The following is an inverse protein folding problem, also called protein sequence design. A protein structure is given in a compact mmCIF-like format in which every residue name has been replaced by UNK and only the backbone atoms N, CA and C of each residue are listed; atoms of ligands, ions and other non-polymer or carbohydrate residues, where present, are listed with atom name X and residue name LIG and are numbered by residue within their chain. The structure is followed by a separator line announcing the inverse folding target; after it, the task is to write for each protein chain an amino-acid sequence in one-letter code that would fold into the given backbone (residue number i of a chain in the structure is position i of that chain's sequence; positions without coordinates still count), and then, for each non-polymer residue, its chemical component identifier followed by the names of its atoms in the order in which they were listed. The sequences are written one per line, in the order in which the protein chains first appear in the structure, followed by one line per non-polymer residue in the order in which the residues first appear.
data_IF_200778188661
#
_entry.id   IF_200778188661
#
_cell.length_a   1.000
_cell.length_b   1.000
_cell.length_c   1.000
_cell.angle_alpha   90.00
_cell.angle_beta   90.00
_cell.angle_gamma   90.00
#
_symmetry.space_group_name_H-M   'P 1'
#
loop_
_entity.id
_entity.type
_entity.pdbx_description
1 polymer ?
#
# COMPACT_ATOMS: atom_id res chain seq x y z
N UNK A 1 26.41 -9.20 12.86
CA UNK A 1 25.28 -8.82 12.31
C UNK A 1 25.04 -7.81 13.75
N UNK A 2 24.31 -6.36 13.36
CA UNK A 2 23.85 -5.41 14.91
C UNK A 2 22.61 -4.70 14.16
N UNK A 3 21.50 -4.76 15.11
CA UNK A 3 20.66 -3.72 14.93
C UNK A 3 21.00 -2.26 14.98
N UNK A 4 20.18 -1.55 14.14
CA UNK A 4 20.87 0.25 13.81
C UNK A 4 19.66 0.89 13.36
N UNK A 5 19.29 2.30 13.50
CA UNK A 5 18.21 2.86 13.60
C UNK A 5 18.61 3.25 11.42
N UNK A 6 17.75 3.83 10.57
CA UNK A 6 17.90 4.31 9.63
C UNK A 6 17.98 5.81 9.77
N UNK A 7 19.16 6.29 9.60
CA UNK A 7 19.69 7.68 9.83
C UNK A 7 20.27 7.92 8.78
N UNK A 8 20.36 9.53 8.46
CA UNK A 8 21.03 10.22 7.02
C UNK A 8 21.88 9.54 6.75
N UNK A 9 23.28 8.83 7.68
CA UNK A 9 24.33 8.51 6.68
C UNK A 9 24.03 6.96 6.30
N UNK A 10 22.66 6.32 6.36
CA UNK A 10 22.25 5.00 5.85
C UNK A 10 21.56 5.55 4.48
N UNK A 11 20.87 6.63 4.55
CA UNK A 11 19.53 6.72 3.09
C UNK A 11 20.21 6.00 2.15
N UNK A 12 21.29 6.65 1.71
CA UNK A 12 21.65 5.83 0.20
C UNK A 12 22.19 4.44 0.29
N UNK A 13 22.79 4.05 1.14
CA UNK A 13 22.90 2.69 1.31
C UNK A 13 21.38 1.65 1.20
N UNK A 14 20.31 2.70 1.81
CA UNK A 14 19.12 1.74 2.19
C UNK A 14 18.86 1.71 1.23
N UNK A 15 18.71 2.67 0.14
CA UNK A 15 18.04 3.17 -1.23
C UNK A 15 18.69 1.85 -2.06
N UNK A 16 19.62 1.94 -1.81
CA UNK A 16 20.60 1.10 -2.79
C UNK A 16 20.35 -0.72 -2.88
N UNK A 17 20.38 -0.18 -1.09
CA UNK A 17 19.64 -2.45 -0.54
C UNK A 17 17.69 -2.70 -1.28
N UNK A 18 16.95 -1.51 -1.42
CA UNK A 18 16.09 -1.93 -1.66
C UNK A 18 15.82 -2.17 -3.08
N UNK A 19 16.89 -1.23 -3.89
CA UNK A 19 16.64 -1.73 -5.43
C UNK A 19 17.43 -3.00 -5.70
N UNK A 20 18.31 -3.70 -4.99
CA UNK A 20 18.69 -4.41 -5.13
C UNK A 20 17.53 -5.94 -5.14
N UNK A 21 16.82 -6.36 -4.27
CA UNK A 21 15.72 -7.18 -4.19
C UNK A 21 13.88 -6.76 -5.33
N UNK A 22 13.87 -7.84 -5.45
CA UNK A 22 12.39 -7.88 -6.29
C UNK A 22 11.40 -7.41 -5.16
N UNK A 23 11.59 -7.67 -4.28
CA UNK A 23 10.06 -7.72 -2.86
C UNK A 23 9.55 -6.62 -2.23
N UNK A 24 10.98 -5.54 -2.53
CA UNK A 24 10.83 -4.31 -1.89
C UNK A 24 9.60 -3.45 -3.05
N UNK A 25 8.77 -2.39 -2.18
CA UNK A 25 8.32 -2.02 -2.75
C UNK A 25 7.99 -0.17 -2.06
N UNK A 26 7.12 0.17 -2.90
CA UNK A 26 6.89 1.55 -2.95
C UNK A 26 6.75 2.30 -1.20
N UNK A 27 6.27 1.44 -1.04
CA UNK A 27 6.42 1.42 0.74
C UNK A 27 7.40 1.26 1.84
N UNK A 28 8.40 0.86 1.66
CA UNK A 28 9.79 1.03 2.06
C UNK A 28 10.62 1.62 1.53
N UNK A 29 10.40 2.49 0.64
CA UNK A 29 11.53 3.86 0.33
C UNK A 29 11.11 4.67 1.17
N UNK A 30 12.79 5.55 0.79
CA UNK A 30 12.71 6.52 1.65
C UNK A 30 11.76 8.10 1.33
N UNK A 31 11.34 7.89 -0.08
CA UNK A 31 10.63 8.60 -0.95
C UNK A 31 9.04 8.81 0.28
N UNK A 32 8.47 7.66 0.48
CA UNK A 32 7.45 7.09 1.57
C UNK A 32 7.62 7.49 2.68
N UNK A 33 9.08 6.88 2.91
CA UNK A 33 9.14 7.28 4.78
C UNK A 33 9.34 8.94 4.58
N UNK A 34 9.42 9.58 4.19
CA UNK A 34 9.42 11.14 4.50
C UNK A 34 8.10 11.74 3.96
N UNK A 35 7.53 10.94 3.05
CA UNK A 35 6.26 11.79 2.58
C UNK A 35 5.05 11.47 4.26
N UNK A 36 5.45 10.25 4.74
CA UNK A 36 4.20 9.94 6.21
C UNK A 36 4.83 10.76 6.95
N UNK A 37 6.62 10.97 7.09
CA UNK A 37 6.31 12.31 8.01
C UNK A 37 5.87 13.59 8.06
N UNK A 38 5.69 13.82 7.01
CA UNK A 38 5.02 15.28 6.82
C UNK A 38 3.91 15.17 6.45
N UNK A 39 3.33 13.76 5.79
CA UNK A 39 1.58 13.82 5.93
C UNK A 39 1.19 13.93 7.32
N UNK A 40 1.27 12.98 7.97
CA UNK A 40 1.06 12.48 9.34
C UNK A 40 1.24 13.29 10.64
N UNK A 41 2.11 13.70 10.48
CA UNK A 41 3.60 14.57 11.57
C UNK A 41 3.82 13.39 12.70
N UNK A 42 4.52 12.65 12.12
CA UNK A 42 5.17 11.06 13.22
C UNK A 42 6.97 11.08 12.95
N UNK A 43 7.22 10.15 14.01
CA UNK A 43 8.47 10.08 14.52
C UNK A 43 8.75 8.57 13.75
N UNK A 44 9.47 8.64 12.47
CA UNK A 44 10.09 7.22 11.88
C UNK A 44 11.45 6.77 12.55
N UNK A 45 12.01 5.44 13.07
CA UNK A 45 12.46 4.76 13.38
C UNK A 45 12.43 3.39 12.94
N UNK A 46 12.76 3.72 11.50
CA UNK A 46 13.02 2.02 11.03
C UNK A 46 13.88 1.92 10.90
N UNK A 47 14.03 0.44 11.44
CA UNK A 47 15.11 -0.67 11.84
C UNK A 47 15.91 -0.79 10.69
N UNK A 48 17.34 -1.05 10.60
CA UNK A 48 18.35 -2.00 9.56
C UNK A 48 18.94 -3.06 10.38
N UNK A 49 18.93 -3.87 9.91
CA UNK A 49 20.03 -5.10 10.13
C UNK A 49 21.40 -4.82 9.15
N UNK A 50 22.84 -4.82 9.88
CA UNK A 50 23.85 -4.56 9.54
C UNK A 50 24.94 -5.09 9.41
N UNK A 51 25.54 -6.11 8.54
CA UNK A 51 26.69 -6.79 8.54
C UNK A 51 27.53 -6.59 7.65
N UNK A 52 28.81 -6.77 8.11
CA UNK A 52 30.07 -6.33 7.47
C UNK A 52 30.32 -4.71 6.60
N UNK A 53 29.44 -4.00 7.41
CA UNK A 53 28.97 -2.65 7.04
C UNK A 53 27.88 -2.62 5.60
N UNK A 54 27.47 -3.42 5.76
CA UNK A 54 26.03 -3.35 4.48
C UNK A 54 24.94 -3.41 5.24
N UNK A 55 23.64 -3.19 4.72
CA UNK A 55 22.39 -3.17 5.22
C UNK A 55 22.29 -4.92 4.61
N UNK A 56 21.67 -5.66 5.61
CA UNK A 56 21.31 -6.71 5.31
C UNK A 56 19.80 -7.19 5.47
N UNK A 57 18.59 -6.50 6.12
CA UNK A 57 17.39 -6.22 5.66
C UNK A 57 17.10 -5.06 6.78
N UNK A 58 15.69 -5.00 6.85
CA UNK A 58 15.11 -3.73 7.34
C UNK A 58 13.25 -4.15 7.78
N UNK A 59 13.32 -2.96 8.49
CA UNK A 59 11.94 -3.06 9.05
C UNK A 59 11.34 -1.72 9.12
N UNK A 60 10.31 -1.25 8.57
CA UNK A 60 9.66 -0.17 8.78
C UNK A 60 9.26 0.62 10.19
N UNK A 61 9.51 1.44 10.85
CA UNK A 61 8.96 1.42 12.22
C UNK A 61 8.34 2.82 11.84
N UNK A 62 6.88 3.40 12.74
CA UNK A 62 6.68 4.74 12.56
C UNK A 62 5.83 4.88 14.19
N UNK A 63 6.46 5.23 15.16
CA UNK A 63 5.98 6.45 16.31
C UNK A 63 4.73 6.87 16.25
N UNK A 64 3.88 6.76 15.67
CA UNK A 64 2.27 7.33 16.12
C UNK A 64 1.81 7.55 17.62
N UNK A 65 1.20 9.27 17.55
CA UNK A 65 0.65 10.05 19.25
C UNK A 65 -0.59 10.08 19.07
N UNK A 66 -1.29 9.42 20.18
CA UNK A 66 -2.85 10.04 20.33
C UNK A 66 -2.60 10.76 21.97
N UNK A 67 -3.74 11.54 22.07
CA UNK A 67 -3.61 12.33 23.73
C UNK A 67 -3.77 10.92 24.59
N UNK A 68 -4.24 9.56 24.43
CA UNK A 68 -4.47 8.38 25.45
C UNK A 68 -3.42 7.60 25.14
N UNK A 69 -2.16 8.20 24.35
CA UNK A 69 -0.87 7.54 24.31
C UNK A 69 -0.17 7.05 23.04
N UNK A 70 0.58 6.43 22.90
CA UNK A 70 1.78 6.07 21.90
C UNK A 70 1.30 4.62 21.12
N UNK A 71 1.47 4.57 19.50
CA UNK A 71 1.11 3.54 19.33
C UNK A 71 2.52 2.98 18.19
N UNK A 72 3.46 2.51 18.05
CA UNK A 72 4.52 1.71 16.79
C UNK A 72 3.85 0.73 16.04
N UNK A 73 3.64 1.26 14.50
CA UNK A 73 3.09 0.52 13.29
C UNK A 73 4.54 0.48 12.22
N UNK A 74 4.14 -0.30 12.03
CA UNK A 74 5.86 -1.16 10.93
C UNK A 74 5.35 0.11 9.39
N UNK A 75 3.66 -0.10 9.40
CA UNK A 75 3.36 0.83 7.88
C UNK A 75 1.85 1.55 8.52
N UNK A 76 1.72 2.87 8.80
CA UNK A 76 0.82 3.67 9.33
C UNK A 76 0.11 3.98 7.83
N UNK A 77 -1.06 4.29 7.75
CA UNK A 77 -1.79 5.15 6.53
C UNK A 77 -2.07 4.64 6.11
N UNK A 78 -2.93 3.61 5.80
CA UNK A 78 -3.73 2.47 5.00
C UNK A 78 -2.68 1.54 4.37
N UNK A 79 -1.34 1.12 5.20
CA UNK A 79 -0.58 0.44 4.89
C UNK A 79 -1.25 -0.75 4.85
N UNK A 80 -0.65 -2.01 4.16
CA UNK A 80 -0.95 -3.44 4.09
C UNK A 80 0.31 -4.25 3.77
N UNK A 81 1.47 -3.41 4.15
CA UNK A 81 2.90 -4.26 3.22
C UNK A 81 4.18 -3.85 4.21
N UNK A 82 4.06 -3.58 5.24
CA UNK A 82 5.00 -2.68 6.36
C UNK A 82 6.12 -3.69 7.01
N UNK A 83 5.95 -4.81 6.08
CA UNK A 83 6.94 -5.87 7.17
C UNK A 83 8.23 -5.63 6.70
N UNK A 84 9.21 -6.74 7.04
CA UNK A 84 10.55 -7.00 7.06
C UNK A 84 10.62 -7.30 5.33
N UNK A 85 11.92 -6.63 5.10
CA UNK A 85 12.40 -6.02 3.88
C UNK A 85 13.67 -7.46 4.10
N UNK A 86 14.12 -8.36 3.46
CA UNK A 86 15.25 -9.54 3.51
C UNK A 86 15.00 -10.36 2.41
N UNK A 87 16.30 -10.70 1.43
CA UNK A 87 16.06 -11.06 0.04
C UNK A 87 16.97 -12.71 0.04
N UNK A 88 17.16 -12.73 1.42
CA UNK A 88 18.08 -14.11 1.32
C UNK A 88 17.44 -15.34 1.94
N UNK A 89 16.21 -14.84 2.68
CA UNK A 89 15.49 -16.31 3.94
C UNK A 89 16.10 -16.30 4.69
N UNK A 90 16.88 -15.45 5.36
CA UNK A 90 17.64 -15.20 6.58
C UNK A 90 17.07 -15.51 7.77
N UNK A 91 16.77 -16.28 8.28
CA UNK A 91 15.84 -16.29 9.60
C UNK A 91 16.43 -15.72 10.62
N UNK A 92 17.94 -15.25 11.10
CA UNK A 92 18.46 -14.36 11.67
C UNK A 92 18.65 -13.16 11.70
N UNK A 93 17.90 -12.76 10.53
CA UNK A 93 17.82 -10.96 10.00
C UNK A 93 16.25 -10.91 10.04
N UNK A 94 15.50 -11.65 9.91
CA UNK A 94 13.72 -11.41 10.27
C UNK A 94 13.91 -11.46 11.89
N UNK A 95 14.44 -12.36 13.08
CA UNK A 95 14.37 -12.34 13.88
C UNK A 95 15.05 -11.07 14.43
N UNK A 96 15.89 -10.94 14.02
CA UNK A 96 16.95 -9.34 14.95
C UNK A 96 15.78 -8.36 15.05
N UNK A 97 15.23 -8.13 13.62
CA UNK A 97 14.43 -7.21 13.61
C UNK A 97 12.92 -7.18 13.93
N UNK A 98 12.40 -8.17 14.14
CA UNK A 98 11.42 -8.13 14.64
C UNK A 98 10.94 -7.81 16.38
N UNK A 99 12.33 -8.75 16.75
CA UNK A 99 12.38 -8.55 18.15
C UNK A 99 12.77 -6.81 18.50
N UNK A 100 13.69 -6.74 17.65
CA UNK A 100 13.97 -5.08 17.98
C UNK A 100 12.85 -4.23 17.60
N UNK A 101 11.82 -4.39 17.13
CA UNK A 101 10.56 -3.78 16.50
C UNK A 101 9.83 -3.79 17.68
N UNK A 102 9.58 -5.21 18.65
CA UNK A 102 8.46 -5.03 19.57
C UNK A 102 9.49 -4.52 20.65
N UNK A 103 10.84 -4.98 21.38
CA UNK A 103 11.58 -4.29 21.97
C UNK A 103 11.61 -2.39 22.01
N UNK A 104 11.59 -2.31 20.88
CA UNK A 104 10.97 -0.77 20.62
C UNK A 104 10.10 -0.11 20.79
N UNK A 105 9.33 -0.43 20.77
CA UNK A 105 7.34 0.01 20.81
C UNK A 105 7.61 -0.54 22.64
N UNK A 106 8.22 -1.10 23.18
CA UNK A 106 8.11 -1.38 25.19
C UNK A 106 9.04 -0.29 25.11
N UNK A 107 10.39 0.32 24.86
CA UNK A 107 11.33 1.14 25.18
C UNK A 107 10.40 2.49 25.17
N UNK A 108 9.54 2.67 23.89
CA UNK A 108 8.97 3.69 23.36
C UNK A 108 7.85 4.37 24.61
N UNK A 109 7.30 3.34 25.91
CA UNK A 109 5.85 3.33 26.24
C UNK A 109 4.97 3.44 25.48
N UNK A 110 4.63 2.30 24.23
CA UNK A 110 3.34 2.31 23.74
C UNK A 110 2.60 1.59 24.19
N UNK A 111 1.14 1.84 24.10
CA UNK A 111 -0.08 1.50 24.14
C UNK A 111 0.23 0.01 23.42
N UNK A 112 0.22 -0.48 22.12
CA UNK A 112 0.51 -1.65 21.78
C UNK A 112 1.85 -1.09 20.07
N UNK A 113 2.16 -2.37 19.83
CA UNK A 113 3.32 -2.17 18.59
C UNK A 113 2.07 -3.48 17.74
N UNK A 114 1.88 -2.55 16.36
CA UNK A 114 1.95 -3.43 15.16
C UNK A 114 2.58 -3.76 14.24
N UNK A 115 3.06 -5.02 13.56
CA UNK A 115 4.01 -5.34 12.90
C UNK A 115 2.96 -5.72 11.57
N UNK A 116 3.13 -5.35 10.64
CA UNK A 116 2.43 -5.47 9.43
C UNK A 116 3.49 -6.36 7.90
N UNK A 117 2.83 -7.71 7.71
CA UNK A 117 3.86 -8.86 7.09
C UNK A 117 3.45 -8.11 5.57
N UNK A 118 4.61 -8.34 4.64
CA UNK A 118 4.53 -8.56 3.35
C UNK A 118 3.76 -9.16 2.43
N UNK A 119 3.34 -9.19 1.85
CA UNK A 119 2.26 -10.40 0.64
C UNK A 119 3.61 -10.66 -0.31
N UNK A 120 4.63 -9.73 -0.18
CA UNK A 120 5.73 -10.00 -1.44
C UNK A 120 6.87 -10.83 -0.70
N UNK A 121 7.25 -11.06 0.53
CA UNK A 121 8.21 -11.43 1.42
C UNK A 121 7.18 -12.82 1.91
N UNK A 122 8.46 -13.74 1.56
CA UNK A 122 8.48 -14.91 1.82
C UNK A 122 8.73 -14.86 3.53
N UNK A 123 7.53 -14.89 4.54
CA UNK A 123 7.69 -15.01 5.44
C UNK A 123 8.45 -16.39 6.51
N UNK A 124 9.95 -16.34 6.46
CA UNK A 124 10.24 -17.46 7.17
C UNK A 124 9.24 -18.11 8.69
N UNK A 125 9.33 -19.83 8.50
CA UNK A 125 8.85 -20.02 9.98
C UNK A 125 9.14 -19.31 11.27
N UNK A 126 8.86 -18.35 11.73
CA UNK A 126 9.57 -17.79 12.94
C UNK A 126 8.62 -18.04 14.14
N UNK A 127 8.96 -17.93 15.22
CA UNK A 127 8.51 -18.13 16.93
C UNK A 127 7.77 -16.72 16.78
N UNK A 128 6.87 -16.03 16.75
CA UNK A 128 6.88 -14.44 16.50
C UNK A 128 5.58 -14.11 18.48
N UNK A 129 6.38 -13.80 19.07
CA UNK A 129 5.54 -13.58 20.28
C UNK A 129 4.40 -12.26 19.89
N UNK A 130 3.12 -12.79 20.13
CA UNK A 130 2.18 -11.40 19.88
C UNK A 130 0.57 -11.57 20.43
N UNK A 131 0.44 -11.01 21.08
CA UNK A 131 -0.77 -10.74 21.50
C UNK A 131 -2.18 -10.98 20.73
N UNK A 132 -2.38 -10.38 19.93
CA UNK A 132 -3.75 -10.63 18.60
C UNK A 132 -2.74 -11.07 17.39
N UNK A 133 -3.68 -11.77 16.78
CA UNK A 133 -2.90 -12.05 15.04
C UNK A 133 -4.05 -11.24 14.23
N UNK A 134 -4.24 -10.82 13.19
CA UNK A 134 -5.70 -9.96 12.23
C UNK A 134 -4.67 -10.57 10.80
N UNK A 135 -5.69 -11.51 10.29
CA UNK A 135 -5.04 -12.17 8.89
C UNK A 135 -5.90 -11.10 7.69
N UNK A 136 -5.22 -10.69 6.70
CA UNK A 136 -5.67 -10.63 5.21
C UNK A 136 -5.17 -10.97 4.24
N UNK A 137 -5.79 -10.42 3.26
CA UNK A 137 -5.66 -11.15 2.02
C UNK A 137 -5.40 -9.81 1.10
N UNK A 138 -3.67 -9.86 0.95
CA UNK A 138 -3.42 -9.06 -0.41
C UNK A 138 -3.51 -10.00 -1.77
N UNK A 139 -3.93 -9.21 -2.69
CA UNK A 139 -4.53 -9.41 -4.11
C UNK A 139 -2.95 -8.68 -5.01
N UNK A 140 -1.95 -9.55 -5.97
CA UNK A 140 -1.16 -9.17 -6.75
C UNK A 140 -1.55 -9.97 -8.61
N UNK A 141 -1.56 -9.14 -9.33
CA UNK A 141 -1.51 -9.52 -10.50
C UNK A 141 0.40 -9.98 -11.21
N UNK A 142 0.60 -11.03 -12.01
CA UNK A 142 1.71 -10.39 -12.68
C UNK A 142 1.03 -9.72 -14.02
N UNK A 143 2.06 -9.30 -14.65
CA UNK A 143 1.42 -7.96 -15.51
C UNK A 143 2.35 -8.30 -16.80
N UNK A 144 3.57 -8.90 -16.84
CA UNK A 144 4.75 -9.40 -17.37
C UNK A 144 4.05 -9.90 -18.97
N UNK A 145 2.90 -10.77 -18.50
CA UNK A 145 2.34 -11.28 -19.99
C UNK A 145 1.41 -10.34 -20.90
N UNK A 146 1.64 -8.68 -20.53
CA UNK A 146 0.52 -7.70 -21.49
C UNK A 146 1.59 -7.24 -22.48
N UNK A 147 2.83 -8.11 -22.32
CA UNK A 147 3.76 -7.24 -23.30
C UNK A 147 3.90 -8.67 -24.18
N UNK A 148 3.31 -9.93 -23.66
CA UNK A 148 3.85 -11.15 -24.91
C UNK A 148 3.09 -11.33 -26.15
N UNK A 149 4.41 -11.03 -27.45
CA UNK A 149 3.91 -10.51 -28.50
C UNK A 149 3.22 -11.86 -29.22
N UNK A 150 2.56 -12.66 -28.66
CA UNK A 150 2.20 -13.94 -29.22
C UNK A 150 0.69 -13.73 -29.11
N UNK A 151 0.20 -12.96 -28.62
CA UNK A 151 -1.29 -12.83 -28.33
C UNK A 151 -1.95 -12.32 -29.10
N UNK A 152 -2.69 -12.79 -30.33
CA UNK A 152 -2.98 -12.37 -31.53
C UNK A 152 -3.93 -10.84 -31.01
N UNK A 153 -4.53 -10.44 -29.68
CA UNK A 153 -5.45 -9.94 -28.98
C UNK A 153 -4.67 -9.35 -27.38
N UNK A 154 -4.39 -8.44 -27.62
CA UNK A 154 -3.85 -7.85 -26.28
C UNK A 154 -5.15 -7.97 -24.96
N UNK A 155 -6.00 -8.22 -25.10
CA UNK A 155 -6.88 -8.44 -24.00
C UNK A 155 -7.25 -10.24 -23.61
N UNK A 156 -6.77 -10.91 -24.65
CA UNK A 156 -7.14 -12.70 -24.29
C UNK A 156 -6.46 -12.97 -22.96
N UNK A 157 -5.45 -12.44 -22.46
CA UNK A 157 -4.78 -13.10 -21.44
C UNK A 157 -6.05 -12.61 -19.99
N UNK A 158 -6.93 -11.70 -19.80
CA UNK A 158 -8.06 -11.60 -19.14
C UNK A 158 -9.00 -12.49 -19.32
N UNK A 159 -9.62 -12.91 -18.31
CA UNK A 159 -11.28 -13.52 -18.33
C UNK A 159 -12.22 -12.98 -19.35
N UNK A 160 -13.38 -13.83 -19.51
CA UNK A 160 -14.35 -13.05 -20.11
C UNK A 160 -15.19 -12.03 -19.82
N UNK A 161 -15.16 -11.74 -18.54
CA UNK A 161 -15.62 -10.13 -18.20
C UNK A 161 -14.85 -9.11 -17.65
N UNK A 162 -13.38 -9.27 -17.73
CA UNK A 162 -12.97 -8.27 -17.48
C UNK A 162 -12.85 -7.51 -19.39
N UNK A 163 -12.62 -8.80 -20.25
CA UNK A 163 -12.23 -8.22 -21.22
C UNK A 163 -13.82 -7.56 -22.34
N UNK A 164 -15.12 -8.21 -21.75
CA UNK A 164 -16.33 -7.49 -21.68
C UNK A 164 -16.48 -5.73 -21.35
N UNK A 165 -15.94 -6.08 -20.34
CA UNK A 165 -15.72 -4.78 -19.45
C UNK A 165 -14.81 -3.81 -20.28
N UNK A 166 -13.78 -3.67 -20.87
CA UNK A 166 -12.92 -3.25 -21.37
C UNK A 166 -13.24 -3.00 -23.05
N UNK A 167 -13.76 -3.96 -23.18
CA UNK A 167 -14.35 -3.65 -24.91
C UNK A 167 -15.59 -3.15 -24.97
N UNK A 168 -16.93 -2.77 -23.73
CA UNK A 168 -17.57 -1.90 -23.61
C UNK A 168 -17.15 -0.22 -23.08
N UNK A 169 -16.11 -0.04 -22.54
CA UNK A 169 -15.67 1.23 -22.14
C UNK A 169 -15.25 1.77 -23.75
N UNK A 170 -14.10 0.89 -24.66
CA UNK A 170 -13.93 1.60 -25.85
C UNK A 170 -15.21 1.89 -26.80
N UNK A 171 -16.37 0.81 -26.74
CA UNK A 171 -17.25 0.98 -27.49
C UNK A 171 -18.32 2.31 -27.62
N UNK A 172 -17.95 2.87 -25.88
CA UNK A 172 -18.53 4.35 -25.63
C UNK A 172 -17.59 5.24 -25.48
N UNK A 173 -16.21 4.85 -26.31
CA UNK A 173 -15.43 6.11 -27.15
C UNK A 173 -14.36 6.81 -25.45
N UNK A 174 -14.36 5.69 -24.64
CA UNK A 174 -13.82 6.43 -23.74
C UNK A 174 -12.23 6.61 -24.04
N UNK A 175 -11.67 7.52 -23.53
CA UNK A 175 -10.38 7.86 -24.01
C UNK A 175 -9.50 7.96 -22.94
N UNK A 176 -8.43 7.46 -22.49
CA UNK A 176 -7.41 7.48 -21.36
C UNK A 176 -6.52 7.90 -21.99
N UNK A 177 -5.48 8.63 -20.52
CA UNK A 177 -4.26 9.70 -20.96
C UNK A 177 -3.76 9.36 -19.00
N UNK A 178 -2.39 10.08 -19.39
CA UNK A 178 -1.58 10.57 -17.83
C UNK A 178 -1.92 12.26 -18.21
N UNK A 179 -2.48 12.62 -16.99
CA UNK A 179 -2.49 13.77 -16.74
C UNK A 179 -1.95 14.11 -15.14
N UNK A 180 -0.72 14.81 -15.03
CA UNK A 180 -0.26 14.87 -13.62
C UNK A 180 -0.65 16.48 -12.95
N UNK A 181 -0.85 17.41 -13.74
CA UNK A 181 -1.42 18.57 -13.52
C UNK A 181 -2.73 18.89 -12.12
N UNK A 182 -2.34 19.67 -11.64
CA UNK A 182 -3.21 20.16 -10.69
C UNK A 182 -4.45 20.21 -10.74
N UNK A 183 -5.14 20.53 -12.11
CA UNK A 183 -6.05 20.10 -12.20
C UNK A 183 -6.76 18.83 -12.18
N UNK A 184 -6.13 17.49 -12.57
CA UNK A 184 -6.11 16.60 -12.82
C UNK A 184 -6.20 16.12 -11.11
N UNK A 185 -5.59 16.60 -10.20
CA UNK A 185 -5.64 15.89 -8.83
C UNK A 185 -6.49 16.59 -8.21
N UNK A 186 -7.35 18.01 -8.50
CA UNK A 186 -8.34 18.28 -8.06
C UNK A 186 -9.73 17.46 -8.48
N UNK A 187 -10.06 17.32 -9.69
CA UNK A 187 -10.74 16.30 -9.79
C UNK A 187 -10.40 14.50 -9.10
N UNK A 188 -9.08 14.13 -8.85
CA UNK A 188 -9.51 12.95 -8.26
C UNK A 188 -9.97 13.09 -7.13
N UNK A 189 -9.32 14.22 -6.23
CA UNK A 189 -9.40 14.85 -5.23
C UNK A 189 -11.15 14.98 -4.73
N UNK A 190 -12.02 15.37 -5.48
CA UNK A 190 -13.32 15.72 -5.75
C UNK A 190 -13.58 14.40 -5.37
N UNK A 191 -13.54 13.50 -7.08
CA UNK A 191 -14.16 12.48 -6.70
C UNK A 191 -13.80 11.27 -5.78
N UNK A 192 -12.98 11.27 -5.35
CA UNK A 192 -12.41 10.77 -3.98
C UNK A 192 -13.48 10.90 -3.05
N UNK A 193 -13.23 12.36 -2.83
CA UNK A 193 -14.56 12.50 -1.68
C UNK A 193 -16.18 11.72 -1.80
N UNK A 194 -16.67 11.99 -3.27
CA UNK A 194 -18.08 11.57 -3.23
C UNK A 194 -17.77 10.03 -3.37
N UNK A 195 -16.77 9.33 -3.90
CA UNK A 195 -17.02 7.77 -3.77
C UNK A 195 -16.69 7.61 -2.18
N UNK A 196 -15.83 7.86 -1.70
CA UNK A 196 -15.86 7.51 0.17
C UNK A 196 -17.10 8.03 0.33
N UNK A 197 -17.56 9.13 0.41
CA UNK A 197 -19.57 9.13 0.95
C UNK A 197 -20.17 8.40 0.92
N UNK A 198 -20.41 7.76 -0.38
CA UNK A 198 -21.17 6.77 -1.36
C UNK A 198 -21.04 5.50 -0.09
N UNK A 199 -20.02 5.07 0.65
CA UNK A 199 -19.93 3.90 1.21
C UNK A 199 -19.61 4.18 2.76
N UNK A 200 -19.71 5.47 3.29
CA UNK A 200 -18.59 5.46 4.55
C UNK A 200 -17.65 5.23 4.66
N UNK A 201 -16.46 5.20 3.29
CA UNK A 201 -15.21 5.12 3.49
C UNK A 201 -14.69 6.55 4.40
N UNK A 202 -13.25 5.49 5.14
CA UNK A 202 -12.44 7.31 5.10
C UNK A 202 -11.72 7.89 4.19
N UNK A 203 -11.67 9.11 4.53
CA UNK A 203 -11.39 10.60 3.15
C UNK A 203 -10.14 10.71 3.44
N UNK A 204 -9.20 10.19 2.70
CA UNK A 204 -7.72 10.86 2.24
C UNK A 204 -7.70 12.05 2.59
N UNK A 205 -7.03 12.89 3.77
CA UNK A 205 -6.78 14.05 4.16
C UNK A 205 -6.46 15.32 2.57
N UNK A 206 -6.64 16.20 2.67
CA UNK A 206 -7.07 17.39 1.57
C UNK A 206 -5.69 17.02 1.50
N UNK A 207 -4.82 18.25 2.25
CA UNK A 207 -3.01 17.58 2.27
C UNK A 207 -2.67 16.89 1.60
N UNK A 208 -2.93 15.79 1.35
CA UNK A 208 -2.36 14.37 0.96
C UNK A 208 -2.16 14.75 -0.71
N UNK A 209 -3.60 15.06 -1.46
CA UNK A 209 -3.25 15.51 -2.94
C UNK A 209 -2.26 16.50 -3.50
N UNK A 210 -1.73 17.84 -2.63
CA UNK A 210 -0.91 18.47 -3.00
C UNK A 210 0.16 17.71 -2.67
N UNK A 211 1.12 17.35 -1.19
CA UNK A 211 1.72 16.52 -1.01
C UNK A 211 2.49 16.24 -1.49
N UNK A 212 1.31 14.78 -2.81
CA UNK A 212 1.98 14.24 -3.85
C UNK A 212 2.72 14.57 -4.84
N UNK A 213 2.41 15.52 -5.28
CA UNK A 213 2.58 16.23 -6.21
C UNK A 213 4.18 17.26 -6.00
N UNK A 214 4.08 17.82 -4.64
CA UNK A 214 5.41 18.60 -4.08
C UNK A 214 5.87 17.12 -3.59
N UNK A 215 5.88 15.99 -3.76
CA UNK A 215 7.15 15.42 -2.53
C UNK A 215 7.74 14.01 -3.93
N UNK A 216 6.94 13.77 -4.43
CA UNK A 216 7.02 12.70 -5.77
C UNK A 216 7.29 13.31 -7.18
N UNK A 217 8.50 12.15 -7.68
CA UNK A 217 8.90 12.88 -9.09
C UNK A 217 7.75 12.46 -10.16
N UNK A 218 6.78 13.11 -10.91
CA UNK A 218 5.83 12.65 -12.04
C UNK A 218 6.64 11.47 -13.20
N UNK A 219 5.59 10.40 -13.33
CA UNK A 219 6.45 9.36 -14.70
C UNK A 219 7.34 8.44 -14.14
N UNK A 220 7.87 9.03 -13.11
CA UNK A 220 8.88 7.99 -12.31
C UNK A 220 8.68 7.24 -11.19
N UNK A 221 8.39 7.71 -10.15
CA UNK A 221 7.36 7.68 -8.86
C UNK A 221 6.39 7.40 -8.77
N UNK A 222 5.24 8.21 -9.40
CA UNK A 222 3.87 8.01 -9.54
C UNK A 222 3.15 8.59 -11.15
N UNK A 223 2.01 8.02 -11.51
CA UNK A 223 1.44 8.76 -12.86
C UNK A 223 -0.29 8.85 -12.21
N UNK A 224 -1.14 9.83 -12.83
CA UNK A 224 -2.54 9.94 -12.48
C UNK A 224 -3.13 9.51 -13.95
N UNK A 225 -3.94 8.59 -13.98
CA UNK A 225 -4.33 8.72 -15.56
C UNK A 225 -5.96 9.02 -15.07
N UNK A 226 -5.83 9.20 -16.16
CA UNK A 226 -7.07 9.97 -16.60
C UNK A 226 -8.30 9.28 -17.53
N UNK A 227 -9.48 9.25 -17.33
CA UNK A 227 -10.30 8.89 -18.36
C UNK A 227 -11.36 9.76 -18.72
N UNK A 228 -11.77 9.61 -20.14
CA UNK A 228 -12.89 11.08 -20.88
C UNK A 228 -13.71 10.44 -21.35
N UNK A 229 -15.10 11.15 -21.17
CA UNK A 229 -15.67 10.74 -22.24
C UNK A 229 -16.47 12.14 -22.92
N UNK A 230 -15.25 12.12 -24.29
CA UNK A 230 -15.60 13.50 -25.04
C UNK A 230 -14.39 14.68 -24.43
N UNK A 231 -14.78 15.59 -23.67
CA UNK A 231 -14.18 16.65 -22.80
C UNK A 231 -14.50 16.24 -21.12
N UNK A 232 -15.55 15.54 -21.17
CA UNK A 232 -15.19 15.02 -19.32
C UNK A 232 -15.12 14.25 -18.68
N UNK A 233 -13.95 14.69 -17.71
CA UNK A 233 -13.25 13.47 -16.97
C UNK A 233 -14.22 12.79 -16.23
N UNK A 234 -14.21 11.08 -16.47
CA UNK A 234 -15.53 10.61 -15.93
C UNK A 234 -14.56 9.08 -14.80
N UNK A 235 -13.76 8.97 -14.80
CA UNK A 235 -12.70 8.31 -13.65
C UNK A 235 -11.26 8.78 -13.53
N UNK A 236 -10.88 8.63 -12.59
CA UNK A 236 -9.38 8.32 -12.71
C UNK A 236 -8.85 7.46 -11.62
N UNK A 237 -6.94 7.32 -11.77
CA UNK A 237 -6.22 6.22 -10.80
C UNK A 237 -5.00 6.75 -10.50
N UNK A 238 -4.67 6.90 -9.56
CA UNK A 238 -3.14 7.08 -8.81
C UNK A 238 -2.72 5.98 -8.38
N UNK A 239 -1.68 5.88 -9.18
CA UNK A 239 -0.55 4.64 -9.27
C UNK A 239 0.65 5.33 -8.83
N UNK A 240 1.35 4.36 -7.81
CA UNK A 240 2.73 4.64 -7.63
C UNK A 240 3.99 3.19 -7.95
N UNK A 241 4.72 3.68 -8.33
CA UNK A 241 5.79 3.45 -8.78
C UNK A 241 7.29 2.72 -8.42
N UNK A 242 7.58 1.27 -7.77
CA UNK A 242 8.73 1.08 -7.39
C UNK A 242 9.41 -0.09 -7.52
N UNK A 243 10.79 -0.10 -7.90
CA UNK A 243 11.22 -1.51 -8.69
C UNK A 243 10.49 -1.93 -9.10
N UNK A 244 9.97 -3.44 -9.01
CA UNK A 244 9.58 -3.78 -9.68
C UNK A 244 7.51 -4.08 -9.81
N UNK A 245 7.37 -3.41 -9.05
CA UNK A 245 5.98 -3.34 -8.55
C UNK A 245 5.13 -1.88 -8.76
N UNK A 246 3.99 -1.82 -9.14
CA UNK A 246 3.27 -0.95 -9.77
C UNK A 246 2.08 -0.83 -7.97
N UNK A 247 2.17 0.27 -7.75
CA UNK A 247 0.71 0.09 -6.71
C UNK A 247 -0.48 0.81 -6.97
N UNK A 248 -1.55 0.31 -6.96
CA UNK A 248 -3.18 0.82 -7.23
C UNK A 248 -3.80 1.61 -5.91
N UNK A 249 -3.55 2.90 -6.16
CA UNK A 249 -3.51 3.49 -4.75
C UNK A 249 -5.15 3.88 -4.78
N UNK A 250 -5.28 5.23 -5.75
CA UNK A 250 -6.89 5.56 -5.58
C UNK A 250 -7.47 5.35 -6.82
N UNK A 251 -8.00 4.85 -7.02
CA UNK A 251 -9.21 4.37 -8.14
C UNK A 251 -10.34 5.39 -7.85
N UNK A 252 -11.34 6.14 -8.66
CA UNK A 252 -12.58 6.96 -8.57
C UNK A 252 -13.34 6.97 -10.15
N UNK A 253 -14.34 7.01 -9.82
CA UNK A 253 -14.98 6.71 -10.96
C UNK A 253 -16.39 7.86 -10.61
N UNK A 254 -16.87 8.65 -11.58
CA UNK A 254 -17.94 9.40 -11.44
C UNK A 254 -19.07 8.32 -11.43
N UNK A 255 -20.31 8.31 -10.42
CA UNK A 255 -21.32 7.29 -10.71
C UNK A 255 -22.20 7.12 -11.85
N UNK A 256 -22.41 8.20 -12.35
CA UNK A 256 -23.51 8.20 -13.55
C UNK A 256 -22.36 7.25 -14.98
N UNK A 257 -21.13 7.18 -14.60
CA UNK A 257 -20.21 6.69 -15.77
C UNK A 257 -19.69 5.21 -15.27
N UNK A 258 -20.42 4.76 -14.27
CA UNK A 258 -19.98 3.11 -13.95
C UNK A 258 -20.50 1.91 -14.59
N UNK A 259 -21.58 2.75 -15.12
CA UNK A 259 -22.25 1.48 -16.34
C UNK A 259 -21.68 1.20 -17.92
N UNK A 260 -20.99 2.41 -17.97
CA UNK A 260 -19.77 2.28 -19.46
C UNK A 260 -18.60 1.87 -18.94
N UNK A 261 -17.80 1.84 -17.61
CA UNK A 261 -16.67 0.91 -17.04
C UNK A 261 -15.50 1.72 -17.34
N UNK A 262 -15.36 2.98 -17.33
CA UNK A 262 -14.21 3.69 -18.07
C UNK A 262 -13.16 3.35 -17.18
N UNK A 263 -13.54 3.22 -16.07
CA UNK A 263 -11.73 2.70 -14.58
C UNK A 263 -11.84 1.32 -15.12
N UNK A 264 -12.50 0.21 -15.90
CA UNK A 264 -11.76 -0.77 -16.37
C UNK A 264 -10.99 -0.50 -17.74
N UNK A 265 -11.24 0.28 -18.49
CA UNK A 265 -9.83 0.90 -19.36
C UNK A 265 -9.17 0.81 -19.25
N UNK A 266 -9.17 2.21 -17.78
CA UNK A 266 -8.59 2.65 -17.31
C UNK A 266 -7.31 2.20 -16.63
N UNK A 267 -7.25 0.54 -15.88
CA UNK A 267 -6.73 -0.05 -15.26
C UNK A 267 -5.89 -0.57 -16.19
N UNK A 268 -6.70 -1.59 -17.32
CA UNK A 268 -6.35 -1.83 -18.58
C UNK A 268 -4.75 -1.16 -19.10
N UNK A 269 -5.42 0.01 -19.95
CA UNK A 269 -3.82 0.65 -20.78
C UNK A 269 -2.78 0.96 -19.23
N UNK A 270 -3.26 1.29 -18.19
CA UNK A 270 -1.86 1.56 -16.96
C UNK A 270 -1.42 0.35 -16.79
N UNK A 271 -2.15 -0.94 -17.05
CA UNK A 271 -1.14 -2.12 -16.47
C UNK A 271 -0.28 -2.35 -17.32
N UNK A 272 -0.98 -2.34 -18.78
CA UNK A 272 -0.38 -2.26 -20.01
C UNK A 272 1.07 -1.25 -20.38
N UNK A 273 0.84 0.02 -19.93
CA UNK A 273 1.69 1.05 -19.91
C UNK A 273 3.01 0.63 -18.85
N UNK A 274 2.53 0.05 -17.51
CA UNK A 274 3.45 -0.59 -16.78
C UNK A 274 4.06 -1.63 -17.39
N UNK A 275 3.54 -2.49 -17.75
CA UNK A 275 4.26 -3.48 -18.28
C UNK A 275 5.61 -3.52 -19.49
N UNK A 276 4.92 -2.77 -20.08
CA UNK A 276 5.91 -2.15 -21.43
C UNK A 276 7.01 -1.42 -20.68
N UNK A 277 6.34 -0.50 -19.87
CA UNK A 277 8.13 -0.15 -18.42
C UNK A 277 8.99 -1.20 -18.12
N UNK A 278 8.67 -2.36 -17.86
CA UNK A 278 9.50 -3.65 -17.20
C UNK A 278 8.95 -3.78 -15.74
N UNK A 279 7.64 -3.65 -15.50
CA UNK A 279 7.68 -3.80 -14.17
C UNK A 279 6.21 -5.18 -14.17
N UNK A 280 6.65 -5.69 -12.98
CA UNK A 280 6.67 -7.41 -13.00
C UNK A 280 5.01 -7.24 -12.22
N UNK A 281 4.71 -6.54 -11.22
CA UNK A 281 3.47 -6.81 -10.23
C UNK A 281 2.76 -5.53 -10.41
N UNK A 282 1.24 -6.23 -10.07
CA UNK A 282 0.36 -4.74 -9.90
C UNK A 282 -0.13 -5.55 -8.82
N UNK A 283 0.20 -4.66 -7.54
CA UNK A 283 -0.22 -4.85 -5.72
C UNK A 283 -1.66 -3.66 -6.04
N UNK A 284 -2.64 -4.34 -5.87
CA UNK A 284 -4.41 -4.00 -5.46
C UNK A 284 -4.28 -3.56 -4.35
N UNK A 285 -3.28 -3.99 -3.24
CA UNK A 285 -3.23 -3.89 -2.09
C UNK A 285 -3.91 -4.62 -0.96
N UNK A 286 -4.38 -4.96 0.41
CA UNK A 286 -5.11 -5.41 1.22
C UNK A 286 -6.38 -5.72 0.53
N UNK A 287 -7.28 -6.57 1.08
CA UNK A 287 -8.64 -6.71 1.02
C UNK A 287 -9.21 -7.28 2.23
N UNK A 288 -9.84 -7.08 2.66
CA UNK A 288 -10.96 -7.54 3.88
C UNK A 288 -11.33 -8.26 3.86
N UNK A 289 -11.76 -9.89 4.52
CA UNK A 289 -12.23 -10.24 3.96
C UNK A 289 -13.81 -10.80 4.28
N UNK A 290 -14.40 -9.70 4.66
CA UNK A 290 -15.90 -9.62 5.00
C UNK A 290 -16.29 -8.58 3.33
N UNK A 291 -15.45 -8.21 2.52
CA UNK A 291 -15.52 -7.27 1.05
C UNK A 291 -15.42 -8.39 -0.09
N UNK A 292 -16.54 -9.26 -0.08
CA UNK A 292 -16.48 -10.34 -1.13
C UNK A 292 -16.36 -9.22 -2.35
N UNK A 293 -16.84 -8.22 -2.45
CA UNK A 293 -17.24 -7.85 -3.76
C UNK A 293 -15.73 -6.84 -4.38
N UNK A 294 -15.27 -6.60 -3.51
CA UNK A 294 -13.63 -5.72 -3.58
C UNK A 294 -12.98 -7.28 -4.28
N UNK A 295 -12.89 -7.82 -3.39
CA UNK A 295 -12.02 -9.11 -3.32
C UNK A 295 -12.03 -10.24 -4.68
N UNK A 296 -13.58 -10.30 -5.43
CA UNK A 296 -13.86 -10.62 -6.63
C UNK A 296 -13.72 -9.73 -8.32
N UNK A 297 -13.61 -8.54 -7.71
CA UNK A 297 -13.19 -7.89 -8.64
C UNK A 297 -11.50 -7.49 -8.83
N UNK A 298 -10.95 -7.30 -7.91
CA UNK A 298 -9.25 -7.42 -7.99
C UNK A 298 -9.29 -9.21 -8.68
N UNK A 299 -9.88 -10.46 -8.67
CA UNK A 299 -9.70 -11.32 -9.17
C UNK A 299 -10.12 -11.66 -10.48
N UNK A 300 -10.50 -10.73 -11.12
CA UNK A 300 -11.04 -10.60 -12.90
C UNK A 300 -9.98 -9.78 -13.10
N UNK A 301 -8.66 -9.46 -12.51
CA UNK A 301 -7.63 -9.16 -13.13
C UNK A 301 -6.84 -10.04 -12.95
N UNK A 302 -6.85 -11.44 -13.17
CA UNK A 302 -5.67 -12.28 -12.41
C UNK A 302 -4.96 -11.95 -11.36
N UNK A 303 -5.76 -11.62 -10.24
CA UNK A 303 -4.86 -11.59 -9.21
C UNK A 303 -5.06 -12.68 -8.59
N UNK A 304 -3.64 -12.78 -8.16
CA UNK A 304 -3.44 -14.10 -7.20
C UNK A 304 -3.98 -13.75 -5.45
N UNK A 305 -4.31 -14.28 -4.46
CA UNK A 305 -4.71 -14.40 -2.98
C UNK A 305 -3.26 -14.92 -2.60
N UNK A 306 -2.60 -13.59 -1.87
CA UNK A 306 -1.29 -14.19 -0.70
C UNK A 306 -1.64 -13.38 0.53
N UNK A 307 -1.32 -14.47 1.45
CA UNK A 307 -2.25 -13.74 3.19
C UNK A 307 -0.99 -12.98 3.66
N UNK A 308 -1.19 -12.04 4.17
CA UNK A 308 -0.96 -11.12 5.62
C UNK A 308 -0.90 -10.77 6.76
N UNK A 309 -0.41 -10.76 7.38
CA UNK A 309 -1.01 -10.65 8.74
C UNK A 309 -0.20 -9.53 9.43
N UNK A 310 -1.16 -8.82 10.40
CA UNK A 310 -1.12 -8.33 11.53
C UNK A 310 -0.70 -8.69 12.91
N UNK A 311 0.53 -8.49 12.66
CA UNK A 311 1.01 -9.09 14.43
C UNK A 311 1.00 -7.84 15.53
N UNK A 312 0.36 -8.18 16.67
CA UNK A 312 0.26 -6.99 17.45
C UNK A 312 0.55 -7.52 19.05
N UNK A 313 1.85 -6.78 19.49
CA UNK A 313 1.56 -6.92 20.83
C UNK A 313 1.30 -5.66 21.36
N UNK A 314 0.33 -6.06 22.75
CA UNK A 314 0.10 -5.10 23.36
C UNK A 314 1.22 -5.10 24.47
N UNK A 315 1.42 -3.52 25.02
CA UNK A 315 2.00 -3.61 26.10
C UNK A 315 1.02 -2.81 27.76
N UNK A 316 -0.37 -2.01 27.42
CA UNK A 316 -0.82 -1.52 28.23
C UNK A 316 -2.38 -2.34 28.35
N UNK A 317 -2.82 -3.16 29.01
CA UNK A 317 -3.84 -3.53 29.03
C UNK A 317 -5.20 -2.56 28.60
N UNK A 318 -4.99 -1.25 29.11
CA UNK A 318 -6.24 -0.11 29.31
C UNK A 318 -6.75 -0.24 27.80
N UNK A 319 -5.84 -0.31 26.98
CA UNK A 319 -5.98 -0.33 25.38
C UNK A 319 -7.59 -1.06 25.02
N UNK A 320 -7.28 -2.26 25.91
CA UNK A 320 -9.01 -3.00 25.37
C UNK A 320 -10.21 -2.23 26.18
N UNK A 321 -9.95 -1.45 27.03
CA UNK A 321 -11.01 -1.28 27.83
C UNK A 321 -11.67 0.47 26.52
N UNK A 322 -11.05 0.81 25.80
CA UNK A 322 -10.87 2.34 24.95
C UNK A 322 -12.51 1.57 23.99
N UNK A 323 -13.06 2.72 23.49
CA UNK A 323 -13.92 2.43 22.41
C UNK A 323 -13.63 2.62 21.41
N UNK A 324 -13.71 2.07 20.10
CA UNK A 324 -13.58 2.08 18.85
C UNK A 324 -13.51 3.58 18.45
N UNK A 325 -14.42 4.22 18.74
CA UNK A 325 -14.99 5.72 18.36
C UNK A 325 -13.57 6.53 18.64
N UNK A 326 -12.77 6.28 20.38
CA UNK A 326 -12.24 7.08 21.16
C UNK A 326 -10.60 6.70 19.91
N UNK A 327 -10.35 5.31 19.70
CA UNK A 327 -9.38 4.57 18.78
C UNK A 327 -8.76 5.51 17.69
N UNK A 328 -10.26 5.61 16.99
CA UNK A 328 -10.27 5.65 15.84
C UNK A 328 -9.82 7.81 15.31
N UNK A 329 -10.54 8.06 16.24
CA UNK A 329 -10.31 9.65 16.88
C UNK A 329 -8.72 10.30 16.92
N UNK A 330 -8.18 9.30 17.95
CA UNK A 330 -6.86 9.55 18.52
C UNK A 330 -5.76 8.55 17.63
N UNK A 331 -6.16 7.84 16.74
CA UNK A 331 -5.30 6.95 16.01
C UNK A 331 -5.98 7.15 14.24
N UNK A 332 -6.34 7.88 13.52
CA UNK A 332 -7.18 7.70 12.35
C UNK A 332 -6.43 7.46 11.43
N UNK A 333 -5.29 7.35 11.29
CA UNK A 333 -4.27 6.65 9.89
C UNK A 333 -3.29 5.31 10.89
N UNK A 334 -3.08 4.89 12.31
CA UNK A 334 -3.23 3.70 12.83
C UNK A 334 -3.38 2.70 13.55
N UNK A 335 -3.13 1.37 12.73
CA UNK A 335 -3.57 0.04 13.67
C UNK A 335 -2.96 -0.58 15.08
N UNK A 336 -4.09 -0.02 15.76
CA UNK A 336 -3.66 -0.75 17.39
C UNK A 336 -3.92 -1.91 17.48
N UNK A 337 -5.16 -2.26 17.52
CA UNK A 337 -5.40 -4.18 17.85
C UNK A 337 -6.85 -3.87 16.44
N UNK A 338 -7.25 -5.25 16.31
CA UNK A 338 -9.03 -5.61 16.05
C UNK A 338 -9.83 -5.22 17.16
N UNK A 339 -10.68 -4.54 16.31
CA UNK A 339 -11.95 -3.77 17.35
C UNK A 339 -12.81 -4.89 17.72
N UNK A 340 -12.82 -6.07 17.21
CA UNK A 340 -13.42 -7.15 18.22
C UNK A 340 -13.05 -7.79 19.29
N UNK A 341 -11.38 -7.29 19.79
CA UNK A 341 -10.70 -7.36 20.84
C UNK A 341 -10.87 -6.44 22.04
N UNK A 342 -11.67 -5.57 21.39
CA UNK A 342 -12.02 -4.39 22.31
C UNK A 342 -13.50 -4.74 23.20
N UNK A 343 -12.89 -4.81 24.49
CA UNK A 343 -14.48 -5.15 25.42
C UNK A 343 -15.75 -3.91 25.10
N UNK A 344 -16.63 -4.54 24.44
CA UNK A 344 -17.91 -3.90 24.35
C UNK A 344 -18.77 -3.72 25.69
#
# INVERSE_FOLDING_TARGET
MKLDLLTSKWESAYEKFLEEGETSIFYHSNAFRRFLKRLLSVEDHYLIAVEGGKIVGALPAVLCRGKVGKCLNSLPFFGSNGGVVEFEGNKKVWQLLINGFFELGKSKECLSSNMISSPFAENPELDIDYDCLDKRIGQISDIRILTDKDSNNEIDHFGAFTRRMIRKARKNSIEVKVENEKNAFEFLKACHYENMDDINGKKKPEFFFHLVMDHFNEGKDYNLWMAYKGSRPVAALLIFYFNRTVEYYIPVIVKEYRSIQPLSLLIYEAMKDASKKGYYYWNWGGTHLDQPGVHRFKKQWNAVNIPYYYYIKVYDNHLFSYSEDLIRREFPYCYLLPFNELNT
#
